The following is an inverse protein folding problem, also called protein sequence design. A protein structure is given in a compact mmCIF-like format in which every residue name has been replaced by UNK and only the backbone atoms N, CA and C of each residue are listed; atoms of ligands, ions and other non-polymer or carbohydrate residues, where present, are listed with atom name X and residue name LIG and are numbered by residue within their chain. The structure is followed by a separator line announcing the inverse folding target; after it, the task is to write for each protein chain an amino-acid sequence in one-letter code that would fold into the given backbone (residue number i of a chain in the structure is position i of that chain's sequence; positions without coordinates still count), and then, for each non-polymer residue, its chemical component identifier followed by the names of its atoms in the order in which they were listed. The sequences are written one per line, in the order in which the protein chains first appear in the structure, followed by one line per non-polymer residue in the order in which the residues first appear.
data_IF_919385607255
#
_entry.id   IF_919385607255
#
_cell.length_a   1.000
_cell.length_b   1.000
_cell.length_c   1.000
_cell.angle_alpha   90.00
_cell.angle_beta   90.00
_cell.angle_gamma   90.00
#
_symmetry.space_group_name_H-M   'P 1'
#
loop_
_entity.id
_entity.type
_entity.pdbx_description
1 polymer ?
#
# COMPACT_ATOMS: atom_id res chain seq x y z
N UNK A 1 -12.88 -61.43 2.59
CA UNK A 1 -11.47 -61.17 0.95
C UNK A 1 -10.93 -60.25 1.80
N UNK A 2 -9.39 -61.01 1.96
CA UNK A 2 -8.07 -59.88 2.16
C UNK A 2 -7.70 -59.51 0.91
N UNK A 3 -6.83 -58.34 1.51
CA UNK A 3 -5.57 -58.08 0.95
C UNK A 3 -5.24 -57.90 -0.65
N UNK A 4 -4.90 -56.70 -1.49
CA UNK A 4 -3.52 -56.06 -0.44
C UNK A 4 -3.04 -54.79 -0.70
N UNK A 5 -2.58 -54.20 0.33
CA UNK A 5 -1.44 -53.23 0.40
C UNK A 5 -0.48 -53.00 -0.30
N UNK A 6 0.18 -51.98 -0.82
CA UNK A 6 1.54 -51.40 -1.66
C UNK A 6 1.95 -50.43 -0.75
N UNK A 7 3.07 -51.06 -0.12
CA UNK A 7 4.31 -50.21 1.02
C UNK A 7 5.21 -49.76 -0.32
N UNK A 8 5.94 -48.65 0.53
CA UNK A 8 7.07 -48.10 -0.40
C UNK A 8 7.84 -47.32 0.78
N UNK A 9 9.01 -47.58 1.17
CA UNK A 9 9.86 -47.02 2.06
C UNK A 9 11.30 -47.54 1.42
N UNK A 10 12.07 -46.37 1.24
CA UNK A 10 13.33 -46.61 0.94
C UNK A 10 13.98 -44.96 0.68
N UNK A 11 15.05 -44.51 1.47
CA UNK A 11 15.88 -45.08 2.51
C UNK A 11 16.98 -43.96 2.88
N UNK A 12 17.48 -44.55 3.78
CA UNK A 12 17.72 -42.86 4.80
C UNK A 12 19.81 -43.32 4.61
N UNK A 13 20.22 -42.37 4.27
CA UNK A 13 21.80 -42.78 4.37
C UNK A 13 22.16 -41.48 4.46
N UNK A 14 22.70 -41.54 6.13
CA UNK A 14 23.73 -40.74 6.56
C UNK A 14 25.50 -40.95 6.65
N UNK A 15 25.96 -40.19 6.31
CA UNK A 15 27.53 -40.32 6.16
C UNK A 15 27.95 -39.15 6.60
N UNK A 16 28.33 -39.53 8.18
CA UNK A 16 29.37 -38.30 8.94
C UNK A 16 30.99 -39.22 8.71
N UNK A 17 31.42 -38.07 8.51
CA UNK A 17 33.27 -38.25 8.32
C UNK A 17 34.19 -37.25 8.85
N UNK A 18 34.42 -37.69 9.88
CA UNK A 18 35.22 -36.51 11.11
C UNK A 18 37.09 -37.31 10.83
N UNK A 19 37.66 -35.86 11.30
CA UNK A 19 39.29 -35.63 10.41
C UNK A 19 39.63 -34.72 9.97
N UNK A 20 40.85 -34.14 10.53
CA UNK A 20 41.57 -33.86 11.66
C UNK A 20 42.66 -32.80 11.06
N UNK A 21 43.31 -32.18 12.39
CA UNK A 21 44.45 -31.06 11.82
C UNK A 21 45.16 -31.49 11.95
N UNK A 22 46.55 -31.14 10.59
CA UNK A 22 47.90 -30.80 11.79
C UNK A 22 48.80 -29.32 11.37
N UNK A 23 49.28 -28.51 12.24
CA UNK A 23 49.67 -27.46 12.34
C UNK A 23 51.29 -28.15 11.95
N UNK A 24 52.17 -27.16 11.13
CA UNK A 24 52.81 -26.72 10.25
C UNK A 24 53.86 -25.59 9.91
N UNK A 25 54.57 -24.97 10.61
CA UNK A 25 55.09 -24.08 10.61
C UNK A 25 56.01 -24.19 9.27
N UNK A 26 56.37 -22.85 8.85
CA UNK A 26 57.25 -22.86 7.68
C UNK A 26 57.39 -21.25 6.62
N UNK A 27 58.31 -20.60 6.73
CA UNK A 27 59.00 -19.17 5.46
C UNK A 27 57.93 -18.85 5.01
N UNK A 28 58.67 -17.42 5.21
CA UNK A 28 57.64 -16.12 4.14
C UNK A 28 58.63 -15.94 3.08
N UNK A 29 57.48 -15.54 2.02
CA UNK A 29 58.27 -15.06 0.79
C UNK A 29 57.55 -13.34 1.13
N UNK A 30 58.24 -12.66 1.13
CA UNK A 30 57.89 -11.00 0.71
C UNK A 30 57.18 -10.62 -0.81
N UNK A 31 55.73 -10.91 -0.97
CA UNK A 31 55.07 -10.39 -1.85
C UNK A 31 53.58 -9.62 -2.02
N UNK A 32 54.07 -8.61 -2.59
CA UNK A 32 52.87 -7.38 -2.53
C UNK A 32 51.39 -7.93 -2.72
N UNK A 33 50.82 -8.44 -2.34
CA UNK A 33 49.63 -8.54 -2.56
C UNK A 33 48.49 -7.51 -2.34
N UNK A 34 47.82 -7.58 -3.38
CA UNK A 34 46.62 -6.02 -3.26
C UNK A 34 45.51 -6.45 -2.50
N UNK A 35 45.02 -5.42 -1.60
CA UNK A 35 43.65 -5.38 -1.05
C UNK A 35 42.57 -5.62 -2.25
N UNK A 36 41.98 -7.44 -2.29
CA UNK A 36 40.36 -7.22 -3.06
C UNK A 36 39.77 -6.98 -1.82
N UNK A 37 39.62 -5.95 -1.15
CA UNK A 37 38.23 -6.35 -0.44
C UNK A 37 36.97 -6.80 -1.15
N UNK A 38 37.30 -7.83 -0.71
CA UNK A 38 35.68 -8.47 -1.61
C UNK A 38 34.82 -7.75 -0.69
N UNK A 39 33.60 -7.09 -1.19
CA UNK A 39 32.12 -6.63 -0.87
C UNK A 39 32.04 -8.41 -0.46
N UNK A 40 31.32 -8.65 0.53
CA UNK A 40 30.57 -9.06 1.40
C UNK A 40 29.40 -9.08 1.74
N UNK A 41 28.84 -7.56 0.75
CA UNK A 41 27.57 -7.34 0.40
C UNK A 41 27.57 -7.59 -0.51
N UNK A 42 26.09 -8.58 -0.92
CA UNK A 42 25.24 -8.76 -2.21
C UNK A 42 24.68 -10.27 -1.49
N UNK A 43 23.59 -10.56 -0.49
CA UNK A 43 22.66 -11.48 -0.73
C UNK A 43 21.98 -10.91 -0.19
N UNK A 44 21.72 -10.59 1.25
CA UNK A 44 20.47 -9.42 1.89
C UNK A 44 20.61 -8.29 0.92
N UNK A 45 21.36 -7.56 0.46
CA UNK A 45 20.46 -6.52 -0.45
C UNK A 45 19.94 -6.94 -1.71
N UNK A 46 20.56 -7.78 -2.36
CA UNK A 46 19.86 -8.69 -3.58
C UNK A 46 18.51 -9.26 -3.14
N UNK A 47 17.90 -9.98 -2.18
CA UNK A 47 16.93 -10.09 -1.88
C UNK A 47 15.84 -8.66 -1.60
N UNK A 48 16.54 -8.17 -0.90
CA UNK A 48 15.43 -6.46 -0.87
C UNK A 48 15.40 -5.73 -2.63
N UNK A 49 16.15 -6.22 -3.42
CA UNK A 49 16.39 -5.67 -4.89
C UNK A 49 15.37 -7.28 -5.62
N UNK A 50 14.28 -7.60 -5.19
CA UNK A 50 13.31 -8.48 -5.90
C UNK A 50 13.04 -7.10 -7.48
N UNK A 51 13.56 -7.22 -8.39
CA UNK A 51 13.57 -6.99 -9.84
C UNK A 51 12.10 -7.62 -10.36
N UNK A 52 11.24 -6.52 -11.11
CA UNK A 52 9.94 -6.64 -11.57
C UNK A 52 10.46 -7.17 -12.67
N UNK A 53 11.02 -9.21 -12.57
CA UNK A 53 10.71 -9.75 -13.99
C UNK A 53 9.31 -10.46 -14.04
N UNK A 54 8.84 -11.03 -14.87
CA UNK A 54 7.89 -12.03 -14.89
C UNK A 54 8.41 -13.71 -15.49
N UNK A 55 7.42 -14.56 -14.65
CA UNK A 55 6.57 -14.69 -13.98
C UNK A 55 7.00 -14.31 -13.28
N UNK A 56 5.86 -13.86 -11.67
CA UNK A 56 6.12 -13.28 -10.70
C UNK A 56 5.32 -14.49 -9.46
N UNK A 57 5.44 -14.97 -8.76
CA UNK A 57 4.38 -15.34 -7.99
C UNK A 57 4.86 -14.95 -6.12
N UNK A 58 3.34 -15.22 -5.89
CA UNK A 58 3.18 -14.72 -4.49
C UNK A 58 2.42 -15.90 -3.66
N UNK A 59 2.78 -16.41 -2.54
CA UNK A 59 1.33 -16.89 -1.22
C UNK A 59 0.69 -15.55 -1.03
N UNK A 60 -0.88 -15.81 -1.28
CA UNK A 60 -1.98 -14.69 -0.54
C UNK A 60 -2.68 -15.11 1.03
N UNK A 61 -3.15 -14.42 1.02
CA UNK A 61 -4.02 -14.82 2.65
C UNK A 61 -4.32 -15.59 2.66
N UNK A 62 -4.54 -16.34 1.35
CA UNK A 62 -5.85 -17.91 1.30
C UNK A 62 -4.70 -18.93 1.37
N UNK A 63 -2.94 -18.73 1.35
CA UNK A 63 -2.56 -19.91 1.28
C UNK A 63 -2.67 -20.46 0.20
N UNK A 64 -2.75 -19.58 -0.97
CA UNK A 64 -3.07 -20.02 -2.14
C UNK A 64 -1.75 -19.41 -3.12
N UNK A 65 -1.03 -20.17 -3.76
CA UNK A 65 0.26 -19.46 -4.63
C UNK A 65 -0.52 -18.56 -5.64
N UNK A 66 -0.24 -17.85 -5.94
CA UNK A 66 -0.57 -16.55 -7.37
C UNK A 66 0.38 -16.45 -8.24
N UNK A 67 0.21 -16.99 -9.36
CA UNK A 67 1.29 -16.75 -10.26
C UNK A 67 1.36 -15.85 -11.42
N UNK A 68 1.09 -14.85 -11.75
CA UNK A 68 1.32 -13.61 -12.64
C UNK A 68 2.36 -14.01 -13.64
N UNK A 69 1.96 -14.19 -14.88
CA UNK A 69 2.70 -14.95 -16.34
C UNK A 69 3.32 -13.86 -16.75
N UNK A 70 2.76 -12.54 -16.89
CA UNK A 70 3.22 -11.50 -17.62
C UNK A 70 2.93 -10.00 -16.67
N UNK A 71 3.37 -8.96 -17.42
CA UNK A 71 3.06 -7.33 -16.93
C UNK A 71 1.46 -7.25 -17.49
N UNK A 72 0.43 -7.10 -16.19
CA UNK A 72 -0.65 -7.12 -16.59
C UNK A 72 -1.60 -5.80 -17.10
N UNK A 73 -2.07 -6.18 -18.21
CA UNK A 73 -2.45 -4.93 -18.62
C UNK A 73 -3.62 -4.54 -18.50
N UNK A 74 -4.51 -5.18 -18.35
CA UNK A 74 -6.27 -5.36 -17.36
C UNK A 74 -5.99 -5.92 -16.00
N UNK A 75 -5.93 -4.45 -14.97
CA UNK A 75 -6.40 -4.38 -13.35
C UNK A 75 -7.65 -4.52 -12.91
N UNK A 76 -8.03 -5.04 -12.41
CA UNK A 76 -9.33 -5.43 -11.33
C UNK A 76 -9.01 -4.90 -10.37
N UNK A 77 -9.58 -4.06 -9.40
CA UNK A 77 -9.22 -3.64 -7.84
C UNK A 77 -10.71 -3.34 -7.30
N UNK A 78 -10.65 -4.90 -6.03
CA UNK A 78 -11.75 -4.98 -5.63
C UNK A 78 -12.29 -3.89 -4.44
N UNK A 79 -11.57 -3.34 -4.14
CA UNK A 79 -11.63 -2.43 -2.66
C UNK A 79 -11.25 -0.73 -2.90
N UNK A 80 -11.48 0.15 -2.27
CA UNK A 80 -10.89 1.86 -2.40
C UNK A 80 -9.12 1.48 -1.96
N UNK A 81 -8.73 0.55 -1.11
CA UNK A 81 -7.14 0.50 -0.29
C UNK A 81 -6.40 0.14 -1.60
N UNK A 82 -6.85 -0.64 -2.48
CA UNK A 82 -6.07 -1.32 -3.80
C UNK A 82 -6.09 -0.48 -4.62
N UNK A 83 -7.39 0.00 -5.24
CA UNK A 83 -7.19 1.52 -6.01
C UNK A 83 -6.45 2.07 -5.29
N UNK A 84 -6.02 2.91 -4.38
CA UNK A 84 -5.17 3.88 -4.28
C UNK A 84 -3.99 3.48 -4.32
N UNK A 85 -3.73 2.45 -3.68
CA UNK A 85 -1.98 1.40 -4.38
C UNK A 85 -1.84 1.51 -5.45
N UNK A 86 -2.41 1.46 -6.29
CA UNK A 86 -2.57 1.25 -8.03
C UNK A 86 -2.46 2.67 -8.74
N UNK A 87 -3.24 3.81 -7.94
CA UNK A 87 -2.49 5.25 -8.28
C UNK A 87 -0.91 6.06 -8.07
N UNK A 88 -0.92 5.43 -6.77
CA UNK A 88 1.02 5.40 -6.24
C UNK A 88 1.42 5.17 -6.79
N UNK A 89 1.11 3.90 -7.22
CA UNK A 89 2.03 2.60 -8.21
C UNK A 89 2.39 3.82 -9.74
N UNK A 90 1.69 4.54 -9.52
CA UNK A 90 1.06 5.27 -11.61
C UNK A 90 0.45 4.04 -12.53
N UNK A 91 -0.14 2.95 -11.97
CA UNK A 91 -0.63 2.15 -12.73
C UNK A 91 -2.35 2.26 -13.17
N UNK A 92 -2.83 3.46 -12.74
CA UNK A 92 -4.50 3.29 -12.65
C UNK A 92 -4.84 3.62 -14.47
N UNK A 93 -4.08 3.49 -15.10
CA UNK A 93 -4.32 3.26 -16.25
C UNK A 93 -4.61 1.92 -16.92
N UNK A 94 -3.93 1.43 -16.43
CA UNK A 94 -3.73 -0.50 -16.43
C UNK A 94 -5.63 -0.82 -15.39
N UNK A 95 -6.09 -0.19 -14.89
CA UNK A 95 -7.30 -0.70 -13.65
C UNK A 95 -8.50 -0.11 -14.67
N UNK A 96 -9.15 -1.45 -14.91
CA UNK A 96 -9.86 -1.53 -15.77
C UNK A 96 -11.36 -1.38 -15.07
N UNK A 97 -11.39 -1.87 -13.65
CA UNK A 97 -12.39 -2.33 -13.11
C UNK A 97 -12.18 -1.86 -11.58
N UNK A 98 -13.14 -1.02 -10.43
CA UNK A 98 -12.95 -0.85 -9.42
C UNK A 98 -14.23 -0.43 -8.66
N UNK A 99 -14.52 0.20 -7.33
CA UNK A 99 -15.34 0.75 -6.80
C UNK A 99 -15.25 1.81 -7.23
N UNK A 100 -16.58 2.67 -8.13
CA UNK A 100 -16.82 4.17 -8.18
C UNK A 100 -17.70 4.78 -7.40
N UNK A 101 -17.62 5.37 -6.62
CA UNK A 101 -18.31 5.75 -5.43
C UNK A 101 -17.48 6.97 -4.86
N UNK A 102 -18.57 8.04 -3.93
CA UNK A 102 -17.87 9.00 -3.53
C UNK A 102 -16.43 8.95 -2.29
N UNK A 103 -16.46 7.58 -1.82
CA UNK A 103 -14.82 7.19 -1.10
C UNK A 103 -13.96 6.95 -2.13
N UNK A 104 -14.03 6.94 -3.63
CA UNK A 104 -13.16 6.61 -4.76
C UNK A 104 -12.96 7.99 -5.33
N UNK A 105 -13.37 8.64 -5.09
CA UNK A 105 -13.78 10.13 -6.23
C UNK A 105 -12.97 10.91 -5.73
N UNK A 106 -11.54 11.00 -5.17
CA UNK A 106 -10.64 11.88 -4.29
C UNK A 106 -9.44 11.04 -6.01
N UNK A 107 -9.64 9.69 -6.16
CA UNK A 107 -8.57 9.18 -7.32
C UNK A 107 -9.10 9.57 -8.82
N UNK A 108 -8.25 10.55 -9.30
CA UNK A 108 -8.23 11.37 -10.31
C UNK A 108 -8.82 9.86 -11.73
N UNK A 109 -9.89 10.30 -12.49
CA UNK A 109 -10.21 9.56 -13.45
C UNK A 109 -10.89 8.30 -12.90
N UNK A 110 -11.17 8.08 -11.82
CA UNK A 110 -12.13 7.11 -11.57
C UNK A 110 -13.31 6.58 -11.75
N UNK A 111 -14.27 8.01 -12.09
CA UNK A 111 -15.82 7.69 -12.39
C UNK A 111 -15.49 7.06 -13.89
N UNK A 112 -14.26 7.34 -15.06
CA UNK A 112 -14.02 6.73 -16.18
C UNK A 112 -14.06 4.97 -15.85
N UNK A 113 -13.62 4.56 -14.76
CA UNK A 113 -13.19 2.87 -14.61
C UNK A 113 -15.26 2.39 -14.30
N UNK A 114 -14.49 0.99 -14.69
CA UNK A 114 -15.99 0.09 -14.38
C UNK A 114 -16.47 -0.25 -13.31
N UNK A 115 -17.27 0.13 -12.54
CA UNK A 115 -18.04 0.11 -11.26
C UNK A 115 -17.96 -1.58 -10.98
N UNK A 116 -17.62 -1.99 -10.27
CA UNK A 116 -17.30 -3.60 -9.90
C UNK A 116 -18.00 -3.73 -8.37
N UNK A 117 -19.37 -2.83 -8.07
CA UNK A 117 -19.80 -3.25 -7.24
C UNK A 117 -21.36 -3.35 -7.20
N UNK A 118 -21.77 -4.10 -6.77
CA UNK A 118 -23.31 -4.05 -6.52
C UNK A 118 -23.88 -2.81 -5.67
N UNK A 119 -25.40 -2.59 -5.80
CA UNK A 119 -25.71 -1.14 -4.91
C UNK A 119 -25.20 -1.51 -3.52
N UNK A 120 -25.46 -2.53 -2.97
CA UNK A 120 -25.31 -3.22 -1.43
C UNK A 120 -24.05 -3.12 -1.04
N UNK A 121 -22.83 -2.97 -1.75
CA UNK A 121 -21.58 -2.84 -2.00
C UNK A 121 -20.90 -3.81 -1.87
N UNK A 122 -21.61 -5.10 -2.19
CA UNK A 122 -21.05 -6.71 -2.29
C UNK A 122 -20.56 -6.43 -4.01
N UNK A 123 -19.68 -7.85 -4.34
CA UNK A 123 -18.46 -7.77 -5.40
C UNK A 123 -19.67 -8.18 -6.63
N UNK A 124 -19.89 -7.19 -7.92
CA UNK A 124 -20.50 -7.95 -9.16
C UNK A 124 -19.51 -8.92 -9.86
N UNK A 125 -19.63 -9.95 -9.76
CA UNK A 125 -18.82 -11.56 -10.09
C UNK A 125 -18.86 -11.31 -11.49
N UNK A 126 -20.17 -10.86 -11.99
CA UNK A 126 -19.96 -11.50 -13.45
C UNK A 126 -19.69 -10.22 -14.21
N UNK A 127 -19.62 -8.79 -13.48
CA UNK A 127 -19.11 -8.05 -14.05
C UNK A 127 -17.82 -7.85 -13.95
N UNK A 128 -17.12 -8.32 -12.94
CA UNK A 128 -15.56 -8.52 -13.07
C UNK A 128 -14.90 -9.72 -14.18
N UNK A 129 -15.40 -10.34 -13.73
CA UNK A 129 -15.47 -11.58 -15.17
C UNK A 129 -15.55 -11.12 -16.54
N UNK A 130 -16.52 -10.01 -17.05
CA UNK A 130 -16.74 -9.67 -18.01
C UNK A 130 -15.67 -8.44 -18.56
N UNK A 131 -15.14 -7.92 -17.23
CA UNK A 131 -13.48 -7.45 -18.07
C UNK A 131 -12.46 -7.84 -17.95
N UNK A 132 -12.27 -9.41 -18.15
CA UNK A 132 -10.95 -10.11 -18.58
C UNK A 132 -10.10 -9.80 -18.09
N UNK A 133 -9.97 -9.31 -16.81
CA UNK A 133 -8.71 -9.09 -16.70
C UNK A 133 -7.59 -10.42 -15.91
N UNK A 134 -6.33 -9.95 -16.45
CA UNK A 134 -4.96 -10.32 -16.29
C UNK A 134 -5.04 -10.75 -14.63
N UNK A 135 -5.18 -9.97 -13.60
CA UNK A 135 -5.02 -9.64 -12.11
C UNK A 135 -6.26 -8.64 -11.45
N UNK A 136 -6.81 -9.56 -10.61
CA UNK A 136 -7.88 -8.60 -9.77
C UNK A 136 -7.09 -8.94 -8.11
N UNK A 137 -7.03 -8.08 -7.93
CA UNK A 137 -6.64 -8.00 -6.23
C UNK A 137 -7.34 -8.00 -5.93
N UNK A 138 -8.08 -8.13 -4.55
CA UNK A 138 -8.86 -8.46 -3.36
C UNK A 138 -8.58 -8.47 -2.13
N UNK A 139 -8.87 -6.87 -1.67
CA UNK A 139 -8.41 -6.78 -0.09
C UNK A 139 -8.72 -7.67 0.83
N UNK A 140 -8.46 -7.21 1.92
CA UNK A 140 -8.66 -8.00 3.33
C UNK A 140 -10.19 -8.36 3.45
N UNK A 141 -10.60 -7.32 3.16
CA UNK A 141 -12.56 -6.94 3.83
C UNK A 141 -12.99 -7.70 2.39
N UNK A 142 -12.59 -8.16 1.36
CA UNK A 142 -13.33 -9.45 0.28
C UNK A 142 -13.78 -10.53 0.93
N UNK A 143 -14.87 -10.86 0.86
CA UNK A 143 -14.88 -12.59 1.85
C UNK A 143 -14.57 -13.77 0.77
N UNK A 144 -13.45 -14.52 1.46
CA UNK A 144 -12.97 -15.66 0.81
C UNK A 144 -13.88 -16.46 -0.06
N UNK A 145 -15.28 -16.43 -0.36
CA UNK A 145 -15.63 -16.94 -0.94
C UNK A 145 -15.75 -16.27 -1.99
N UNK A 146 -16.54 -15.09 -2.69
CA UNK A 146 -15.53 -14.45 -3.20
C UNK A 146 -14.72 -14.29 -4.24
N UNK A 147 -13.48 -14.35 -3.31
CA UNK A 147 -12.40 -15.12 -4.13
C UNK A 147 -12.49 -16.14 -4.58
N UNK A 148 -12.85 -16.83 -4.20
CA UNK A 148 -13.12 -18.73 -4.62
C UNK A 148 -13.73 -18.39 -5.95
N UNK A 149 -14.78 -17.54 -5.60
CA UNK A 149 -15.97 -17.88 -7.03
C UNK A 149 -15.34 -17.02 -8.17
N UNK A 150 -14.60 -16.03 -8.11
CA UNK A 150 -13.49 -15.50 -9.17
C UNK A 150 -12.61 -16.29 -9.35
N UNK A 151 -11.89 -17.33 -9.02
CA UNK A 151 -11.02 -18.31 -9.31
C UNK A 151 -11.32 -19.43 -9.90
N UNK A 152 -12.68 -19.90 -9.60
CA UNK A 152 -13.61 -21.19 -10.35
C UNK A 152 -13.83 -20.40 -11.63
N UNK A 153 -14.13 -18.71 -11.74
CA UNK A 153 -13.90 -18.72 -13.39
C UNK A 153 -13.25 -18.29 -14.28
N UNK A 154 -11.80 -18.79 -13.53
CA UNK A 154 -10.61 -18.61 -14.25
C UNK A 154 -9.91 -17.81 -13.99
N UNK A 155 -10.07 -16.95 -13.29
CA UNK A 155 -9.24 -15.30 -13.03
C UNK A 155 -8.73 -15.76 -12.08
N UNK A 156 -7.15 -14.85 -12.44
CA UNK A 156 -6.04 -14.55 -11.45
C UNK A 156 -6.24 -13.82 -10.09
N UNK A 157 -6.53 -14.33 -9.48
CA UNK A 157 -6.73 -13.30 -8.00
C UNK A 157 -5.98 -13.35 -7.01
N UNK A 158 -5.45 -12.26 -6.55
CA UNK A 158 -4.54 -12.25 -5.06
C UNK A 158 -5.20 -11.85 -3.75
N UNK A 159 -5.29 -12.71 -3.07
CA UNK A 159 -5.94 -12.04 -1.85
C UNK A 159 -4.96 -11.25 -0.70
N UNK A 160 -5.18 -10.06 -0.46
CA UNK A 160 -4.70 -9.45 0.55
C UNK A 160 -4.88 -9.81 1.96
N UNK A 161 -3.83 -10.30 2.82
CA UNK A 161 -4.06 -10.18 4.16
C UNK A 161 -4.58 -8.76 5.22
N UNK A 162 -4.29 -9.01 6.22
CA UNK A 162 -4.60 -7.53 7.27
C UNK A 162 -3.31 -7.12 7.76
N UNK A 163 -2.85 -5.87 7.15
CA UNK A 163 -1.87 -5.34 7.87
C UNK A 163 -1.58 -4.85 9.30
N UNK A 164 -0.92 -5.40 10.33
CA UNK A 164 -0.73 -5.73 11.20
C UNK A 164 0.18 -4.66 12.24
N UNK A 165 1.09 -4.10 10.95
CA UNK A 165 2.51 -3.25 11.44
C UNK A 165 2.39 -2.35 10.18
N UNK A 166 3.38 -1.13 10.30
CA UNK A 166 4.02 -0.31 9.15
C UNK A 166 4.32 -1.13 8.08
N UNK A 167 5.54 -1.84 9.02
CA UNK A 167 5.76 -2.60 7.90
C UNK A 167 5.38 -3.78 7.04
N UNK A 168 4.50 -4.04 7.49
CA UNK A 168 2.95 -5.14 6.67
C UNK A 168 2.40 -4.07 5.66
N UNK A 169 2.25 -2.49 6.09
CA UNK A 169 1.85 -1.86 5.07
C UNK A 169 2.67 -1.85 3.88
N UNK A 170 3.96 -1.22 4.11
CA UNK A 170 5.07 -1.04 3.29
C UNK A 170 5.02 -2.08 2.49
N UNK A 171 5.13 -3.36 3.11
CA UNK A 171 5.52 -4.97 2.04
C UNK A 171 4.45 -5.00 1.35
N UNK A 172 3.06 -4.79 1.56
CA UNK A 172 2.30 -4.83 0.50
C UNK A 172 2.03 -3.84 -0.63
N UNK A 173 2.89 -2.29 -0.31
CA UNK A 173 3.11 -1.24 -1.58
C UNK A 173 4.00 -2.49 -2.71
N UNK A 174 5.12 -2.90 -1.51
CA UNK A 174 6.37 -3.31 -2.35
C UNK A 174 5.44 -4.85 -3.64
N UNK A 175 4.50 -5.37 -2.86
CA UNK A 175 4.63 -6.82 -3.30
C UNK A 175 3.14 -6.22 -4.47
N UNK A 176 2.34 -5.79 -4.42
CA UNK A 176 1.23 -4.88 -5.52
C UNK A 176 2.79 -4.31 -6.74
N UNK A 177 3.41 -3.72 -6.00
CA UNK A 177 4.39 -3.46 -7.82
C UNK A 177 5.07 -4.33 -7.96
N UNK A 178 5.08 -5.38 -7.45
CA UNK A 178 5.75 -6.56 -7.92
C UNK A 178 4.83 -7.51 -8.72
N UNK A 179 3.33 -7.73 -8.41
CA UNK A 179 2.35 -8.17 -8.96
C UNK A 179 2.02 -7.78 -10.45
N UNK A 180 2.17 -6.43 -10.77
CA UNK A 180 2.26 -4.99 -11.26
C UNK A 180 3.61 -4.50 -12.48
N UNK A 181 4.58 -5.09 -11.85
CA UNK A 181 6.08 -4.47 -12.83
C UNK A 181 6.25 -3.42 -12.45
N UNK A 182 5.90 -2.47 -11.17
CA UNK A 182 6.40 -1.06 -10.86
C UNK A 182 6.94 -1.46 -9.27
N UNK A 183 8.18 -2.12 -9.62
CA UNK A 183 9.36 -2.12 -8.07
C UNK A 183 9.79 -0.66 -7.92
N UNK A 184 9.72 0.02 -8.91
CA UNK A 184 10.90 1.05 -8.73
C UNK A 184 10.23 2.03 -8.18
N UNK A 185 8.71 2.01 -8.61
CA UNK A 185 8.06 2.84 -8.04
C UNK A 185 7.31 2.88 -6.25
N UNK A 186 7.53 1.44 -6.15
CA UNK A 186 6.86 0.87 -4.93
C UNK A 186 7.96 0.93 -3.85
N UNK A 187 9.22 0.92 -4.34
CA UNK A 187 10.42 1.37 -3.83
C UNK A 187 10.47 2.79 -3.17
N UNK A 188 10.07 3.77 -4.30
CA UNK A 188 9.44 5.37 -4.17
C UNK A 188 8.47 5.38 -3.30
N UNK A 189 7.54 5.42 -3.55
CA UNK A 189 6.28 5.26 -1.98
C UNK A 189 7.12 4.80 -1.06
N UNK A 190 7.50 3.72 -0.85
CA UNK A 190 7.89 3.24 0.61
C UNK A 190 8.84 4.31 0.93
N UNK A 191 9.72 4.72 0.80
CA UNK A 191 10.88 5.56 0.74
C UNK A 191 10.11 6.87 1.32
N UNK A 192 9.38 7.05 1.28
CA UNK A 192 8.38 8.76 1.61
C UNK A 192 7.36 8.34 2.81
N UNK A 193 7.14 7.00 2.78
CA UNK A 193 6.04 6.87 4.33
C UNK A 193 7.12 6.88 5.76
N UNK A 194 7.94 6.40 5.92
CA UNK A 194 8.71 6.48 7.32
C UNK A 194 8.65 7.75 7.50
N UNK A 195 9.27 9.26 6.55
CA UNK A 195 9.19 10.85 6.99
C UNK A 195 7.96 11.17 7.57
N UNK A 196 6.52 10.63 7.23
CA UNK A 196 5.63 11.71 7.09
C UNK A 196 4.88 11.19 8.85
N UNK A 197 5.29 9.89 9.11
CA UNK A 197 5.05 9.37 10.70
C UNK A 197 5.97 10.18 11.51
N UNK A 198 7.11 10.14 11.90
CA UNK A 198 8.23 10.59 12.38
C UNK A 198 7.90 12.54 12.94
N UNK A 199 7.79 12.99 11.23
CA UNK A 199 7.10 14.17 11.67
C UNK A 199 5.62 14.60 11.78
N UNK A 200 4.71 13.43 11.92
CA UNK A 200 3.26 14.10 12.73
C UNK A 200 3.56 13.31 14.39
N UNK A 201 4.97 12.86 14.76
CA UNK A 201 4.72 12.22 16.25
C UNK A 201 5.43 13.49 16.79
N UNK A 202 6.52 13.79 16.00
CA UNK A 202 6.98 15.23 16.34
C UNK A 202 5.93 16.22 16.95
N UNK A 203 5.03 16.31 16.12
CA UNK A 203 4.23 17.88 16.00
C UNK A 203 3.31 17.35 17.25
N UNK A 204 2.92 15.95 17.07
CA UNK A 204 1.82 15.66 18.44
C UNK A 204 2.73 15.40 19.59
N UNK A 205 3.71 15.32 19.71
CA UNK A 205 4.52 15.69 21.06
C UNK A 205 4.54 17.00 21.61
N UNK A 206 5.22 18.09 20.74
CA UNK A 206 5.09 19.80 20.94
C UNK A 206 3.78 20.29 20.98
N UNK A 207 2.82 19.57 20.67
CA UNK A 207 1.35 20.29 20.86
C UNK A 207 0.90 19.53 22.44
N UNK A 208 1.25 18.51 22.49
CA UNK A 208 1.19 18.15 24.12
C UNK A 208 1.95 18.98 24.78
N UNK A 209 3.57 19.20 24.65
CA UNK A 209 4.33 19.70 25.40
C UNK A 209 4.04 21.07 25.51
N UNK A 210 3.30 21.91 24.72
CA UNK A 210 2.92 23.44 24.70
C UNK A 210 1.27 23.22 25.65
N UNK A 211 0.55 22.04 25.81
CA UNK A 211 -0.75 22.02 26.09
C UNK A 211 -0.33 21.80 28.16
N UNK A 212 0.77 21.31 28.45
CA UNK A 212 1.24 21.02 29.46
C UNK A 212 1.68 22.40 29.91
N UNK A 213 2.68 22.99 29.03
CA UNK A 213 2.76 24.37 29.72
C UNK A 213 2.27 25.74 29.40
N UNK A 214 1.04 25.28 28.92
CA UNK A 214 -0.36 26.52 29.53
C UNK A 214 -0.84 26.38 30.50
N UNK A 215 -0.69 25.15 31.27
CA UNK A 215 -1.79 25.20 32.97
C UNK A 215 -1.36 26.55 33.74
N UNK A 216 -0.56 26.92 33.44
CA UNK A 216 -0.35 28.28 34.65
C UNK A 216 -1.30 29.29 34.31
N UNK A 217 -2.08 29.49 34.85
CA UNK A 217 -3.36 30.88 35.01
C UNK A 217 -2.03 31.86 35.58
N UNK A 218 -1.61 32.99 34.98
CA UNK A 218 -1.20 34.21 35.84
C UNK A 218 -2.55 34.66 36.77
N UNK A 219 -2.82 34.67 38.29
CA UNK A 219 -3.82 35.74 38.45
C UNK A 219 -4.40 37.05 38.06
N UNK A 220 -5.73 36.94 37.55
CA UNK A 220 -6.15 38.38 37.29
C UNK A 220 -5.76 39.39 38.03
N UNK A 221 -5.42 39.87 38.44
CA UNK A 221 -5.49 41.48 38.39
C UNK A 221 -6.28 42.52 37.99
N UNK A 222 -6.80 43.04 39.01
CA UNK A 222 -8.32 43.81 38.97
C UNK A 222 -7.41 45.06 38.96
N UNK A 223 -7.40 45.71 37.55
CA UNK A 223 -7.51 47.61 37.54
C UNK A 223 -8.65 47.76 36.91
N UNK A 224 -9.42 48.69 37.74
CA UNK A 224 -10.49 49.56 38.06
C UNK A 224 -9.94 50.99 36.55
N UNK A 225 -10.58 50.98 35.49
CA UNK A 225 -10.73 52.04 34.18
C UNK A 225 -11.42 52.76 34.57
N UNK A 226 -11.32 53.97 35.28
CA UNK A 226 -12.44 55.50 35.45
C UNK A 226 -12.79 55.40 34.11
N UNK A 227 -14.07 55.79 33.56
CA UNK A 227 -14.90 56.49 32.83
C UNK A 227 -14.89 57.84 32.46
N UNK A 228 -14.40 58.44 31.54
CA UNK A 228 -15.20 59.84 31.57
C UNK A 228 -15.92 60.10 29.93
N UNK A 229 -16.68 60.78 29.54
CA UNK A 229 -18.12 60.89 29.29
C UNK A 229 -17.95 61.11 27.59
N UNK A 230 -19.65 60.58 26.97
CA UNK A 230 -19.67 61.07 25.52
C UNK A 230 -19.51 62.04 25.02
N UNK A 231 -19.71 62.28 23.66
CA UNK A 231 -20.22 62.75 22.79
C UNK A 231 -20.57 62.14 21.38
N UNK A 232 -21.16 61.28 20.93
CA UNK A 232 -22.43 62.19 20.77
C UNK A 232 -22.35 62.73 19.11
N UNK A 233 -22.92 61.80 17.83
CA UNK A 233 -23.60 62.25 16.74
C UNK A 233 -24.04 60.68 16.24
N UNK A 234 -24.82 60.93 15.38
CA UNK A 234 -25.83 60.07 15.14
C UNK A 234 -25.46 60.03 13.35
N UNK A 235 -26.05 59.44 12.39
CA UNK A 235 -26.43 58.80 11.26
C UNK A 235 -25.41 57.64 10.41
N UNK A 236 -26.09 56.56 9.80
CA UNK A 236 -27.53 56.39 9.43
C UNK A 236 -27.66 55.07 8.18
N UNK A 237 -28.89 54.72 8.16
CA UNK A 237 -28.66 53.59 7.53
C UNK A 237 -28.51 53.48 6.15
N UNK A 238 -28.38 51.77 5.43
CA UNK A 238 -29.11 52.01 3.85
C UNK A 238 -27.80 51.78 2.76
N UNK A 239 -27.54 50.97 2.32
CA UNK A 239 -28.80 49.50 1.57
C UNK A 239 -27.62 49.10 0.70
N UNK A 240 -27.75 47.70 0.31
CA UNK A 240 -27.14 47.14 -0.08
C UNK A 240 -28.05 47.39 -2.07
N UNK A 241 -27.48 46.84 -2.95
CA UNK A 241 -27.96 46.02 -3.92
C UNK A 241 -27.53 45.04 -4.28
N UNK A 242 -28.31 43.85 -4.90
CA UNK A 242 -28.36 42.56 -5.37
C UNK A 242 -28.80 42.46 -6.74
N UNK A 243 -27.55 41.63 -8.07
CA UNK A 243 -28.09 40.65 -8.48
C UNK A 243 -28.02 41.28 -10.13
N UNK A 244 -27.28 41.05 -11.02
CA UNK A 244 -27.89 41.38 -12.57
C UNK A 244 -27.29 39.38 -13.10
N UNK A 245 -28.56 38.25 -13.02
CA UNK A 245 -28.20 37.20 -13.83
C UNK A 245 -28.82 37.77 -15.75
N UNK A 246 -27.93 36.47 -16.19
CA UNK A 246 -28.38 36.32 -17.60
C UNK A 246 -28.24 34.51 -17.45
N UNK A 247 -29.01 33.87 -18.29
CA UNK A 247 -29.48 33.37 -18.77
C UNK A 247 -28.50 32.63 -19.96
N UNK A 248 -28.56 32.15 -20.89
CA UNK A 248 -28.55 31.37 -22.00
C UNK A 248 -29.87 31.03 -23.06
N UNK A 249 -29.85 30.90 -24.11
CA UNK A 249 -30.91 30.36 -24.55
C UNK A 249 -30.75 28.79 -25.08
N UNK A 250 -32.34 27.84 -24.92
CA UNK A 250 -32.38 26.69 -25.24
C UNK A 250 -32.18 26.97 -26.64
N UNK A 251 -31.80 25.51 -27.71
CA UNK A 251 -32.06 25.00 -29.07
C UNK A 251 -33.45 24.36 -29.43
N UNK A 252 -33.88 24.20 -30.72
CA UNK A 252 -35.00 24.05 -31.13
C UNK A 252 -35.18 22.01 -31.71
#
# INVERSE_FOLDING_TARGET
MRQPTRTGAVAVCALVALAALPAGAGAAPTGLATSSTGSTATTADRAAQADCSFPTSATDATGTEVTVDEEPERVVVLQASAAQVMWELGVQDRVVGMPVQPYTAYLNGSEERTGVLNQDGSVNREQVVALEPDLVVAPNVVPNETVRSLRDAGLTVYKSGFPSSLASITGKVSLYGRLVGECERARSVNATAPGRSTRRSTRASRTSARTRAGGTTPGRSSTSSTSPPGRGRSRTRSSRPRAGGTSPPRPA
#
